data_IF_584936445530
#
_entry.id   IF_584936445530
#
_cell.length_a   1.000
_cell.length_b   1.000
_cell.length_c   1.000
_cell.angle_alpha   90.00
_cell.angle_beta   90.00
_cell.angle_gamma   90.00
#
_symmetry.space_group_name_H-M   'P 1'
#
loop_
_entity.id
_entity.type
_entity.pdbx_description
1 polymer ?
#
# COMPACT_ATOMS: atom_id res chain seq x y z
N UNK A 1 -27.69 43.78 10.51
CA UNK A 1 -28.21 42.27 11.33
C UNK A 1 -26.78 41.74 11.15
N UNK A 2 -26.11 41.24 12.08
CA UNK A 2 -24.74 41.21 12.55
C UNK A 2 -24.38 39.57 12.48
N UNK A 3 -23.29 39.52 12.32
CA UNK A 3 -22.34 37.79 12.80
C UNK A 3 -23.04 37.19 11.77
N UNK A 4 -22.02 36.52 10.62
CA UNK A 4 -22.07 35.26 10.21
C UNK A 4 -20.85 34.82 10.86
N UNK A 5 -20.61 33.72 11.71
CA UNK A 5 -19.13 33.46 12.37
C UNK A 5 -18.63 32.42 11.61
N UNK A 6 -17.84 32.68 11.16
CA UNK A 6 -16.83 31.92 10.14
C UNK A 6 -15.94 31.02 11.71
N UNK A 7 -16.75 29.87 11.68
CA UNK A 7 -15.90 28.54 12.23
C UNK A 7 -14.66 27.67 11.70
N UNK A 8 -13.87 28.53 11.15
CA UNK A 8 -12.14 28.08 10.57
C UNK A 8 -12.00 27.11 11.61
N UNK A 9 -12.12 25.67 11.14
CA UNK A 9 -11.78 24.60 11.61
C UNK A 9 -10.30 24.73 11.71
N UNK A 10 -9.80 25.03 12.67
CA UNK A 10 -8.19 24.44 12.96
C UNK A 10 -8.12 22.92 12.89
N UNK A 11 -7.51 23.25 11.46
CA UNK A 11 -6.87 21.42 11.24
C UNK A 11 -5.70 21.25 11.74
N UNK A 12 -5.93 20.62 13.20
CA UNK A 12 -4.35 20.49 13.80
C UNK A 12 -3.58 19.53 13.02
N UNK A 13 -2.07 19.88 13.54
CA UNK A 13 -1.04 19.12 12.62
C UNK A 13 -1.02 17.64 12.73
N UNK A 14 -1.68 16.81 11.93
CA UNK A 14 -1.71 15.57 11.63
C UNK A 14 -0.35 15.09 12.25
N UNK A 15 -0.17 14.25 13.52
CA UNK A 15 1.06 13.92 14.10
C UNK A 15 1.43 12.97 12.94
N UNK A 16 2.62 12.80 12.35
CA UNK A 16 3.15 11.96 11.35
C UNK A 16 3.09 10.71 12.03
N UNK A 17 2.19 10.22 12.36
CA UNK A 17 2.81 8.83 12.59
C UNK A 17 3.55 7.47 12.04
N UNK A 18 4.86 7.45 12.50
CA UNK A 18 5.57 6.37 12.28
C UNK A 18 5.62 5.05 12.76
N UNK A 19 6.12 4.42 11.94
CA UNK A 19 6.74 2.93 11.92
C UNK A 19 8.03 2.70 12.51
N UNK A 20 8.67 1.80 13.57
CA UNK A 20 10.08 1.93 13.68
C UNK A 20 10.34 0.90 12.66
N UNK A 21 11.51 0.58 12.41
CA UNK A 21 12.27 0.06 11.13
C UNK A 21 11.70 -1.69 10.98
N UNK A 22 11.39 -2.14 12.43
CA UNK A 22 10.99 -3.83 12.65
C UNK A 22 9.86 -4.10 12.09
N UNK A 23 8.83 -3.06 13.00
CA UNK A 23 7.51 -3.33 11.96
C UNK A 23 7.23 -2.86 11.06
N UNK A 24 8.01 -1.85 10.04
CA UNK A 24 7.71 -1.72 8.89
C UNK A 24 8.57 -3.07 8.03
N UNK A 25 9.53 -3.59 8.22
CA UNK A 25 10.01 -5.08 7.98
C UNK A 25 8.59 -6.55 8.04
N UNK A 26 8.50 -6.49 9.47
CA UNK A 26 7.61 -7.66 9.77
C UNK A 26 6.62 -7.25 8.69
N UNK A 27 5.80 -5.73 8.15
CA UNK A 27 4.33 -5.78 7.66
C UNK A 27 4.96 -5.97 6.23
N UNK A 28 6.34 -6.04 5.49
CA UNK A 28 6.51 -6.01 4.38
C UNK A 28 6.54 -7.39 3.92
N UNK A 29 7.06 -8.18 4.87
CA UNK A 29 7.40 -9.78 4.76
C UNK A 29 6.20 -10.40 4.84
N UNK A 30 5.09 -10.02 5.92
CA UNK A 30 3.75 -10.32 5.94
C UNK A 30 2.95 -9.88 4.44
N UNK A 31 3.43 -9.06 4.27
CA UNK A 31 2.71 -8.60 2.74
C UNK A 31 2.87 -9.32 1.82
N UNK A 32 4.38 -9.47 1.44
CA UNK A 32 4.97 -10.29 0.26
C UNK A 32 4.24 -12.38 0.60
N UNK A 33 4.46 -12.70 2.03
CA UNK A 33 3.74 -14.24 2.16
C UNK A 33 2.32 -14.18 1.96
N UNK A 34 1.43 -13.09 2.39
CA UNK A 34 0.19 -13.17 2.00
C UNK A 34 -0.14 -13.03 0.38
N UNK A 35 0.85 -12.25 -0.67
CA UNK A 35 0.61 -12.38 -1.81
C UNK A 35 0.69 -12.96 -2.62
N UNK A 36 1.58 -13.59 -1.83
CA UNK A 36 2.14 -15.56 -2.68
C UNK A 36 1.29 -16.55 -2.24
N UNK A 37 0.73 -16.59 -1.23
CA UNK A 37 -0.24 -17.90 -0.79
C UNK A 37 -1.40 -17.42 -1.51
N UNK A 38 -2.07 -16.37 -1.73
CA UNK A 38 -3.37 -15.98 -2.28
C UNK A 38 -2.85 -16.17 -4.04
N UNK A 39 -1.62 -16.67 -4.55
CA UNK A 39 -1.88 -16.83 -6.26
C UNK A 39 -1.30 -15.16 -6.78
N UNK A 40 -1.30 -14.17 -5.83
CA UNK A 40 -1.05 -12.73 -6.73
C UNK A 40 0.00 -13.04 -7.23
N UNK A 41 0.88 -13.05 -6.60
CA UNK A 41 2.55 -13.30 -7.40
C UNK A 41 2.35 -13.80 -8.76
N UNK A 42 2.01 -15.08 -8.80
CA UNK A 42 1.96 -15.91 -9.71
C UNK A 42 0.94 -14.88 -10.75
N UNK A 43 -0.49 -14.68 -10.88
CA UNK A 43 -0.90 -14.00 -11.68
C UNK A 43 -0.85 -12.63 -12.38
N UNK A 44 0.55 -11.80 -11.41
CA UNK A 44 1.38 -10.89 -12.09
C UNK A 44 2.29 -11.43 -12.85
N UNK A 45 2.92 -12.53 -12.54
CA UNK A 45 3.97 -12.44 -13.53
C UNK A 45 3.14 -13.30 -14.91
N UNK A 46 1.93 -13.82 -14.80
CA UNK A 46 1.35 -14.57 -15.75
C UNK A 46 0.66 -13.31 -16.78
N UNK A 47 0.28 -12.40 -15.61
CA UNK A 47 0.16 -10.86 -16.71
C UNK A 47 0.98 -10.10 -17.05
N UNK A 48 2.18 -10.30 -16.97
CA UNK A 48 3.79 -9.09 -17.00
C UNK A 48 3.85 -10.26 -18.53
N UNK A 49 3.79 -11.45 -18.58
CA UNK A 49 4.23 -12.02 -19.79
C UNK A 49 3.27 -12.34 -20.92
N UNK A 50 2.14 -12.39 -20.91
CA UNK A 50 0.63 -12.05 -21.58
C UNK A 50 1.37 -10.63 -22.57
N UNK A 51 1.60 -9.39 -21.58
CA UNK A 51 1.83 -8.31 -21.87
C UNK A 51 2.86 -7.95 -22.79
N UNK A 52 3.82 -8.68 -21.93
CA UNK A 52 5.09 -8.54 -23.45
C UNK A 52 4.66 -9.60 -24.76
N UNK A 53 3.91 -10.90 -24.74
CA UNK A 53 3.91 -11.61 -25.41
C UNK A 53 2.67 -10.78 -27.16
N UNK A 54 1.68 -10.18 -26.43
CA UNK A 54 1.08 -9.24 -26.86
C UNK A 54 1.61 -7.45 -27.69
N UNK A 55 2.41 -7.12 -27.06
CA UNK A 55 2.76 -5.91 -27.13
C UNK A 55 4.20 -5.96 -28.05
N UNK A 56 4.63 -6.90 -27.88
CA UNK A 56 6.42 -7.38 -28.93
C UNK A 56 7.31 -6.21 -28.04
N UNK A 57 8.73 -7.53 -27.97
CA UNK A 57 9.59 -7.13 -27.50
C UNK A 57 10.27 -5.72 -27.93
N UNK A 58 10.05 -5.53 -28.69
CA UNK A 58 10.76 -4.58 -29.62
C UNK A 58 10.68 -3.11 -29.44
N UNK A 59 9.34 -2.94 -28.60
CA UNK A 59 8.94 -1.66 -28.32
C UNK A 59 8.67 -1.38 -26.41
N UNK A 60 9.53 -2.33 -26.01
CA UNK A 60 9.02 -2.08 -24.41
C UNK A 60 10.13 -1.90 -23.64
N UNK A 61 10.69 -0.86 -23.15
CA UNK A 61 11.15 -0.50 -21.87
C UNK A 61 10.60 -0.81 -20.71
N UNK A 62 11.69 -1.28 -19.87
CA UNK A 62 11.13 -1.97 -18.17
C UNK A 62 10.14 -0.81 -18.00
N UNK A 63 10.44 0.55 -17.44
CA UNK A 63 9.66 1.82 -17.25
C UNK A 63 7.58 1.92 -17.67
N UNK A 64 8.04 1.35 -19.28
CA UNK A 64 6.51 1.13 -19.85
C UNK A 64 5.83 0.05 -19.23
N UNK A 65 6.86 -1.11 -19.55
CA UNK A 65 6.15 -2.25 -18.76
C UNK A 65 5.83 -2.10 -17.08
N UNK A 66 6.37 -1.45 -16.47
CA UNK A 66 5.82 -1.12 -15.14
C UNK A 66 4.93 0.05 -14.90
N UNK A 67 4.57 1.24 -15.45
CA UNK A 67 3.63 1.60 -15.65
C UNK A 67 2.17 1.02 -16.06
N UNK A 68 1.99 0.28 -16.99
CA UNK A 68 1.00 -0.54 -17.34
C UNK A 68 0.76 -1.46 -16.26
N UNK A 69 1.34 -2.10 -15.82
CA UNK A 69 1.18 -2.95 -14.88
C UNK A 69 1.13 -3.14 -13.43
N UNK A 70 1.98 -1.96 -12.81
CA UNK A 70 1.72 -1.62 -11.68
C UNK A 70 0.38 -0.81 -10.84
N UNK A 71 -0.43 -0.25 -11.95
CA UNK A 71 -1.44 0.03 -11.35
C UNK A 71 -2.47 -1.16 -11.24
N UNK A 72 -2.42 -2.25 -12.22
CA UNK A 72 -3.02 -3.03 -12.37
C UNK A 72 -3.36 -4.24 -11.37
N UNK A 73 -1.36 -4.69 -10.93
CA UNK A 73 -0.99 -5.21 -10.02
C UNK A 73 -1.88 -4.91 -8.04
N UNK A 74 -1.65 -3.80 -8.26
CA UNK A 74 -2.03 -2.77 -7.16
C UNK A 74 -3.49 -3.26 -6.76
N UNK A 75 -4.52 -2.96 -8.12
CA UNK A 75 -5.63 -3.01 -8.14
C UNK A 75 -6.31 -4.64 -7.72
N UNK A 76 -5.32 -5.01 -8.37
CA UNK A 76 -5.53 -7.04 -8.29
C UNK A 76 -5.43 -7.65 -7.18
N UNK A 77 -5.03 -6.78 -5.52
CA UNK A 77 -4.79 -7.31 -4.54
C UNK A 77 -6.00 -8.12 -4.03
N UNK A 78 -6.26 -8.77 -3.38
CA UNK A 78 -7.62 -9.09 -2.87
C UNK A 78 -8.14 -8.07 -1.21
N UNK A 79 -9.32 -7.92 -1.43
CA UNK A 79 -9.64 -7.12 -0.26
C UNK A 79 -9.22 -7.42 1.36
N UNK A 80 -9.53 -8.93 1.23
CA UNK A 80 -9.02 -9.37 2.35
C UNK A 80 -7.65 -9.52 2.94
N UNK A 81 -6.82 -9.53 1.92
CA UNK A 81 -5.13 -9.06 2.25
C UNK A 81 -5.19 -7.28 2.81
N UNK A 82 -5.61 -6.66 1.88
CA UNK A 82 -5.71 -5.29 2.18
C UNK A 82 -6.30 -5.16 3.46
N UNK A 83 -7.59 -6.14 3.65
CA UNK A 83 -8.18 -5.24 5.03
C UNK A 83 -7.09 -5.66 6.82
N UNK A 84 -6.96 -7.40 6.19
CA UNK A 84 -5.64 -8.02 6.99
C UNK A 84 -4.50 -6.54 7.40
N UNK A 85 -4.22 -6.26 6.05
CA UNK A 85 -2.48 -5.24 6.02
C UNK A 85 -3.14 -3.96 6.70
N UNK A 86 -4.32 -3.56 6.54
CA UNK A 86 -4.93 -2.13 7.60
C UNK A 86 -5.21 -2.80 8.62
N UNK A 87 -5.70 -3.37 9.20
CA UNK A 87 -5.57 -4.02 11.24
C UNK A 87 -4.21 -3.87 11.21
N UNK A 88 -3.39 -4.33 10.54
CA UNK A 88 -1.81 -5.28 10.98
C UNK A 88 -1.17 -3.41 11.60
N UNK A 89 -1.09 -2.58 10.42
CA UNK A 89 -0.58 -1.20 10.55
C UNK A 89 -1.49 -0.35 11.50
N UNK A 90 -2.58 -0.90 11.80
CA UNK A 90 -2.96 0.19 12.82
C UNK A 90 -2.26 0.01 14.19
N UNK A 91 -2.73 -1.93 14.22
CA UNK A 91 -2.02 -2.40 15.53
C UNK A 91 -0.52 -1.82 15.48
N UNK A 92 0.66 -1.86 14.65
CA UNK A 92 1.66 -1.40 14.93
C UNK A 92 2.00 -0.09 15.61
N UNK A 93 0.99 0.71 14.67
CA UNK A 93 0.78 2.15 14.74
C UNK A 93 0.62 2.35 16.63
N UNK A 94 -0.43 1.59 17.14
CA UNK A 94 -0.73 2.14 18.39
C UNK A 94 0.39 1.54 19.46
N UNK A 95 0.99 -0.04 18.89
CA UNK A 95 2.57 -0.56 20.25
C UNK A 95 3.29 0.70 19.74
N UNK A 96 3.61 1.31 19.01
CA UNK A 96 4.45 2.67 18.75
C UNK A 96 3.91 3.77 19.70
N UNK A 97 3.32 3.87 19.69
CA UNK A 97 2.95 5.36 20.06
C UNK A 97 3.29 4.90 22.03
N UNK A 98 2.74 4.06 22.43
CA UNK A 98 2.91 3.28 23.77
C UNK A 98 4.21 3.40 24.60
N UNK A 99 5.29 3.51 23.38
CA UNK A 99 6.64 3.79 24.12
C UNK A 99 6.97 5.16 23.81
N UNK A 100 6.47 6.11 23.35
CA UNK A 100 6.60 7.29 23.51
C UNK A 100 6.47 8.29 24.69
N UNK A 101 5.52 7.71 25.69
CA UNK A 101 4.64 7.90 26.83
C UNK A 101 4.78 7.40 28.08
N UNK A 102 6.39 6.47 28.18
CA UNK A 102 7.03 6.09 29.09
C UNK A 102 8.17 6.30 28.90
#
# INVERSE_FOLDING_TARGET
>A
MADSKEIGTDAEPVQKLKLNNSDNMALKDLLHHRLSECGWREDIEHKIRKTISELGVANMTHEKLAAEIIPQARASVPEDVRKEMLIRVRAALQSSKKQSDD
#
